data_IF_153087739860
#
_entry.id   IF_153087739860
#
_cell.length_a   1.000
_cell.length_b   1.000
_cell.length_c   1.000
_cell.angle_alpha   90.00
_cell.angle_beta   90.00
_cell.angle_gamma   90.00
#
_symmetry.space_group_name_H-M   'P 1'
#
loop_
_entity.id
_entity.type
_entity.pdbx_description
1 polymer ?
#
# COMPACT_ATOMS: atom_id res chain seq x y z
N UNK A 1 -8.87 -54.81 3.80
CA UNK A 1 -8.32 -53.88 2.88
C UNK A 1 -9.63 -52.83 2.70
N UNK A 2 -10.11 -51.95 3.83
CA UNK A 2 -11.08 -50.66 3.08
C UNK A 2 -11.11 -49.51 4.34
N UNK A 3 -9.57 -49.72 5.15
CA UNK A 3 -9.09 -48.62 6.47
C UNK A 3 -8.60 -47.80 5.37
N UNK A 4 -7.40 -48.42 4.38
CA UNK A 4 -6.16 -47.18 4.04
C UNK A 4 -7.04 -46.47 3.07
N UNK A 5 -8.23 -46.86 2.45
CA UNK A 5 -8.44 -45.60 1.47
C UNK A 5 -9.73 -44.60 2.24
N UNK A 6 -9.52 -44.60 3.02
CA UNK A 6 -10.82 -43.60 3.78
C UNK A 6 -9.39 -42.22 4.83
N UNK A 7 -8.23 -42.80 4.77
CA UNK A 7 -7.26 -42.12 4.99
C UNK A 7 -6.46 -41.33 4.00
N UNK A 8 -6.40 -41.81 2.91
CA UNK A 8 -6.07 -40.96 1.67
C UNK A 8 -6.87 -40.01 1.09
N UNK A 9 -8.45 -40.13 0.98
CA UNK A 9 -9.30 -39.23 0.76
C UNK A 9 -9.34 -37.91 1.69
N UNK A 10 -8.66 -38.25 3.02
CA UNK A 10 -8.83 -37.01 4.16
C UNK A 10 -7.28 -36.18 3.86
N UNK A 11 -6.27 -36.63 3.13
CA UNK A 11 -4.76 -36.36 2.94
C UNK A 11 -5.31 -35.13 1.19
N UNK A 12 -6.47 -35.76 0.79
CA UNK A 12 -6.54 -35.02 -0.84
C UNK A 12 -7.36 -33.58 -0.57
N UNK A 13 -7.98 -33.37 1.12
CA UNK A 13 -8.12 -31.99 1.56
C UNK A 13 -7.27 -31.27 2.30
N UNK A 14 -5.93 -31.33 2.23
CA UNK A 14 -5.23 -30.52 2.61
C UNK A 14 -4.40 -30.14 1.88
N UNK A 15 -5.28 -28.56 2.08
CA UNK A 15 -4.15 -27.34 1.62
C UNK A 15 -4.28 -27.20 0.13
N UNK A 16 -5.20 -26.64 -0.69
CA UNK A 16 -5.08 -25.66 -1.75
C UNK A 16 -4.87 -24.52 -0.92
N UNK A 17 -3.94 -24.20 -0.99
CA UNK A 17 -3.15 -22.91 -0.36
C UNK A 17 -3.26 -21.71 -0.97
N UNK A 18 -4.42 -21.06 -0.85
CA UNK A 18 -4.86 -20.04 -1.53
C UNK A 18 -4.41 -18.87 -1.09
N UNK A 19 -3.74 -18.15 -2.17
CA UNK A 19 -3.35 -16.73 -1.55
C UNK A 19 -4.10 -15.69 -0.54
N UNK A 20 -3.42 -15.63 0.20
CA UNK A 20 -4.25 -14.56 1.27
C UNK A 20 -4.33 -13.29 1.42
N UNK A 21 -4.89 -12.33 1.45
CA UNK A 21 -4.83 -10.75 1.65
C UNK A 21 -4.59 -10.70 3.37
N UNK A 22 -3.83 -9.53 3.36
CA UNK A 22 -3.11 -9.23 4.83
C UNK A 22 -4.76 -8.74 5.30
N UNK A 23 -4.76 -8.71 6.62
CA UNK A 23 -5.89 -7.94 7.64
C UNK A 23 -5.43 -6.53 7.72
N UNK A 24 -6.14 -5.96 8.26
CA UNK A 24 -5.97 -4.82 8.96
C UNK A 24 -5.42 -3.70 7.58
N UNK A 25 -5.71 -3.92 6.42
CA UNK A 25 -5.46 -3.44 5.28
C UNK A 25 -6.08 -2.13 5.43
N UNK A 26 -5.49 -0.67 4.97
CA UNK A 26 -5.88 0.43 5.05
C UNK A 26 -5.56 1.33 3.71
N UNK A 27 -6.08 1.54 3.17
CA UNK A 27 -5.67 2.34 1.41
C UNK A 27 -7.02 3.60 1.36
N UNK A 28 -6.72 4.28 1.21
CA UNK A 28 -7.55 6.05 1.33
C UNK A 28 -7.09 6.76 0.04
N UNK A 29 -8.30 7.21 -0.32
CA UNK A 29 -8.26 8.48 -1.76
C UNK A 29 -7.16 9.12 -1.44
N UNK A 30 -6.78 10.03 -2.30
CA UNK A 30 -5.85 11.03 -2.43
C UNK A 30 -4.60 11.26 -1.82
N UNK A 31 -4.38 9.55 -1.07
CA UNK A 31 -2.94 9.44 -0.23
C UNK A 31 -2.53 8.30 -1.29
N UNK A 32 -0.86 8.56 -1.42
CA UNK A 32 -0.33 7.80 -2.44
C UNK A 32 0.48 6.94 -1.64
N UNK A 33 -0.20 6.27 -0.70
CA UNK A 33 0.61 5.21 0.64
C UNK A 33 -0.64 4.63 0.74
N UNK A 34 -0.31 3.43 0.81
CA UNK A 34 -1.15 2.05 1.15
C UNK A 34 -0.81 1.63 2.67
N UNK A 35 -1.30 1.48 4.08
CA UNK A 35 -0.65 1.21 5.28
C UNK A 35 -1.08 -0.58 5.78
N UNK A 36 -0.22 -0.89 6.32
CA UNK A 36 -0.93 -1.96 7.17
C UNK A 36 -0.38 -2.21 8.59
N UNK A 37 -0.65 -1.64 9.38
CA UNK A 37 -0.51 -1.29 11.19
C UNK A 37 -0.31 -2.81 11.10
N UNK A 38 -0.70 -3.90 11.01
CA UNK A 38 -1.00 -5.24 11.87
C UNK A 38 0.93 -5.46 11.41
N UNK A 39 0.90 -5.46 10.11
CA UNK A 39 2.37 -6.39 9.09
C UNK A 39 3.36 -5.14 9.69
N UNK A 40 3.19 -3.78 10.42
CA UNK A 40 4.08 -2.80 10.30
C UNK A 40 4.90 -2.19 8.57
N UNK A 41 3.79 -2.39 7.54
CA UNK A 41 4.51 -1.81 6.57
C UNK A 41 3.54 -0.91 5.99
N UNK A 42 4.61 0.07 5.06
CA UNK A 42 3.88 0.84 3.75
C UNK A 42 4.04 0.75 2.53
N UNK A 43 3.69 0.80 1.87
CA UNK A 43 3.78 0.73 0.51
C UNK A 43 3.23 1.93 -0.32
N UNK A 44 4.10 2.57 -1.37
CA UNK A 44 3.99 3.64 -1.97
C UNK A 44 3.09 3.45 -3.40
N UNK A 45 1.93 3.94 -3.24
CA UNK A 45 1.12 3.31 -4.52
C UNK A 45 1.21 5.19 -5.20
N UNK A 46 0.13 5.06 -6.62
CA UNK A 46 -0.40 6.11 -6.83
C UNK A 46 -1.09 6.56 -6.53
N UNK A 47 -1.23 7.82 -6.89
CA UNK A 47 -2.60 8.82 -6.82
C UNK A 47 -3.58 8.33 -7.86
N UNK A 48 -3.55 7.56 -8.92
CA UNK A 48 -4.29 7.49 -9.33
C UNK A 48 -5.21 5.94 -9.50
N UNK A 49 -5.23 5.29 -8.36
CA UNK A 49 -5.79 4.23 -7.98
C UNK A 49 -7.06 5.27 -6.53
N UNK A 50 -7.90 4.55 -6.89
CA UNK A 50 -9.48 4.91 -5.97
C UNK A 50 -9.88 3.20 -5.48
N UNK A 51 -10.65 3.94 -4.19
CA UNK A 51 -11.06 2.52 -3.60
C UNK A 51 -11.61 1.54 -4.24
N UNK A 52 -11.86 0.17 -4.15
CA UNK A 52 -12.69 -0.61 -4.56
C UNK A 52 -14.03 -0.03 -4.60
N UNK A 53 -15.24 -0.51 -5.25
CA UNK A 53 -16.93 0.19 -5.59
C UNK A 53 -17.21 -1.91 -6.02
N UNK A 54 -18.13 -1.77 -5.42
CA UNK A 54 -18.75 -3.35 -5.22
C UNK A 54 -19.17 -3.46 -6.68
N UNK A 55 -18.57 -4.55 -7.58
CA UNK A 55 -19.12 -5.02 -8.99
C UNK A 55 -17.93 -3.91 -9.98
N UNK A 56 -17.11 -3.08 -9.34
CA UNK A 56 -16.60 -2.09 -10.41
C UNK A 56 -15.12 -2.97 -11.12
N UNK A 57 -14.29 -2.76 -12.49
CA UNK A 57 -13.77 -3.37 -13.15
C UNK A 57 -12.36 -2.27 -12.80
N UNK A 58 -11.95 -1.56 -11.50
CA UNK A 58 -11.43 -0.73 -11.59
C UNK A 58 -11.17 -0.13 -10.12
N UNK A 59 -9.91 0.06 -9.18
CA UNK A 59 -9.79 0.01 -8.11
C UNK A 59 -8.57 -0.68 -7.14
N UNK A 60 -8.85 -0.12 -5.63
CA UNK A 60 -7.86 -1.31 -5.00
C UNK A 60 -8.53 -2.41 -4.22
N UNK A 61 -8.52 -3.34 -4.53
CA UNK A 61 -9.02 -4.57 -3.86
C UNK A 61 -8.15 -4.99 -2.86
N UNK A 62 -8.54 -4.82 -1.60
CA UNK A 62 -8.13 -5.67 -0.02
C UNK A 62 -8.40 -7.14 0.22
N UNK A 63 -9.06 -7.70 -0.19
CA UNK A 63 -9.72 -8.85 0.28
C UNK A 63 -9.86 -10.08 -0.68
N UNK A 64 -10.05 -9.38 -2.18
CA UNK A 64 -10.25 -9.86 -3.45
C UNK A 64 -9.15 -9.91 -4.67
N UNK A 65 -9.36 -10.85 -5.48
CA UNK A 65 -8.43 -10.50 -6.99
C UNK A 65 -9.53 -10.36 -7.95
N UNK A 66 -8.42 -9.71 -9.47
CA UNK A 66 -9.20 -9.13 -10.44
C UNK A 66 -8.52 -10.90 -11.03
N UNK A 67 -9.43 -11.19 -12.01
CA UNK A 67 -9.89 -12.05 -13.20
C UNK A 67 -8.14 -13.00 -12.92
N UNK A 68 -7.43 -12.13 -13.67
CA UNK A 68 -6.31 -12.96 -14.12
C UNK A 68 -4.94 -12.58 -13.04
N UNK A 69 -5.05 -11.99 -11.75
CA UNK A 69 -4.12 -11.81 -10.60
C UNK A 69 -3.12 -13.38 -10.44
N UNK A 70 -4.47 -14.43 -10.32
CA UNK A 70 -3.71 -15.73 -9.78
C UNK A 70 -2.39 -16.58 -10.58
N UNK A 71 -3.43 -16.52 -11.51
CA UNK A 71 -2.41 -16.83 -13.18
C UNK A 71 -1.32 -15.98 -13.17
N UNK A 72 -1.49 -14.83 -12.95
CA UNK A 72 -0.26 -14.38 -12.62
C UNK A 72 0.92 -14.52 -12.12
N UNK A 73 0.59 -14.64 -10.81
CA UNK A 73 0.86 -15.19 -9.69
C UNK A 73 1.66 -16.23 -9.66
N UNK A 74 0.99 -17.45 -9.83
CA UNK A 74 1.21 -19.12 -10.64
C UNK A 74 2.47 -18.29 -11.51
N UNK A 75 2.16 -18.14 -12.38
CA UNK A 75 3.18 -18.19 -14.37
C UNK A 75 4.65 -17.35 -12.91
N UNK A 76 4.70 -16.83 -12.38
CA UNK A 76 5.96 -15.81 -11.66
C UNK A 76 6.87 -16.86 -10.82
N UNK A 77 5.94 -17.93 -10.24
CA UNK A 77 6.31 -18.38 -9.35
C UNK A 77 6.08 -18.34 -7.97
N UNK A 78 5.21 -16.96 -7.65
CA UNK A 78 4.72 -16.19 -6.55
C UNK A 78 4.24 -17.97 -5.80
N UNK A 79 4.12 -18.35 -4.81
CA UNK A 79 3.40 -19.46 -3.88
C UNK A 79 2.67 -18.68 -2.52
N UNK A 80 1.41 -18.80 -2.04
CA UNK A 80 0.79 -18.43 -1.28
C UNK A 80 1.14 -18.81 0.15
N UNK A 81 2.19 -19.90 0.80
CA UNK A 81 2.61 -20.22 1.73
C UNK A 81 4.18 -19.31 2.42
N UNK A 82 3.52 -18.41 3.55
CA UNK A 82 4.53 -17.41 3.55
C UNK A 82 4.59 -15.99 3.02
N UNK A 83 3.23 -15.41 2.12
CA UNK A 83 3.37 -14.28 1.85
C UNK A 83 1.65 -14.30 2.25
N UNK A 84 1.55 -12.72 2.27
CA UNK A 84 0.17 -12.16 2.45
C UNK A 84 0.21 -11.05 0.97
N UNK A 85 -0.92 -10.89 0.00
CA UNK A 85 -1.14 -9.93 -0.70
C UNK A 85 -1.71 -8.63 0.24
N UNK A 86 -1.46 -7.34 -0.36
CA UNK A 86 -1.74 -6.73 0.55
C UNK A 86 -2.79 -5.70 0.22
N UNK A 87 -2.27 -6.05 -1.30
CA UNK A 87 -3.31 -5.18 -2.29
C UNK A 87 -3.62 -5.82 -4.01
N UNK A 88 -4.54 -5.74 -4.47
CA UNK A 88 -4.79 -5.83 -6.08
C UNK A 88 -5.32 -4.24 -6.98
N UNK A 89 -4.75 -4.16 -7.43
CA UNK A 89 -5.23 -2.92 -7.94
C UNK A 89 -5.46 -2.46 -9.56
N UNK A 90 -5.95 -1.61 -9.73
CA UNK A 90 -6.18 -1.15 -11.46
C UNK A 90 -6.75 0.08 -11.58
N UNK A 91 -5.65 0.90 -12.00
CA UNK A 91 -5.90 2.33 -12.45
C UNK A 91 -7.76 2.69 -12.81
N UNK A 92 -8.11 3.82 -12.36
CA UNK A 92 -9.62 4.07 -13.17
C UNK A 92 -8.89 4.54 -14.55
N UNK A 93 -7.99 5.33 -14.80
CA UNK A 93 -7.25 6.16 -15.70
C UNK A 93 -5.95 4.89 -16.90
N UNK A 94 -6.45 5.44 -18.54
CA UNK A 94 -5.59 4.46 -19.12
C UNK A 94 -4.02 4.25 -19.07
N UNK A 95 -3.39 3.68 -18.89
CA UNK A 95 -3.18 2.18 -19.88
C UNK A 95 -4.03 1.83 -17.87
N UNK A 96 -4.64 0.68 -18.36
CA UNK A 96 -5.38 -0.32 -17.19
C UNK A 96 -4.30 -1.16 -16.76
N UNK A 97 -3.65 -0.93 -16.52
CA UNK A 97 -2.56 -2.03 -15.90
C UNK A 97 -3.25 -2.28 -14.57
N UNK A 98 -2.41 -3.52 -14.39
CA UNK A 98 -2.64 -4.22 -12.79
C UNK A 98 -1.50 -3.89 -11.98
N UNK A 99 -1.75 -4.05 -10.56
CA UNK A 99 -0.69 -4.00 -9.57
C UNK A 99 -0.94 -4.83 -8.85
N UNK A 100 -0.27 -5.84 -8.54
CA UNK A 100 -0.26 -6.64 -6.98
C UNK A 100 0.49 -6.43 -6.12
N UNK A 101 0.35 -6.26 -4.56
CA UNK A 101 1.71 -5.90 -3.79
C UNK A 101 2.02 -6.97 -2.51
N UNK A 102 2.84 -7.51 -3.00
CA UNK A 102 2.67 -9.13 -1.87
C UNK A 102 3.83 -9.10 -1.21
N UNK A 103 3.87 -9.06 0.27
CA UNK A 103 4.95 -9.02 1.19
C UNK A 103 5.24 -10.86 1.65
N UNK A 104 6.65 -10.92 1.49
CA UNK A 104 7.14 -12.17 2.26
C UNK A 104 7.84 -11.94 3.36
N UNK A 105 7.43 -12.60 4.49
CA UNK A 105 8.15 -12.25 5.85
C UNK A 105 8.79 -13.80 5.86
N UNK A 106 8.30 -15.41 5.48
CA UNK A 106 9.02 -15.98 5.60
C UNK A 106 8.70 -16.79 4.01
N UNK A 107 9.88 -17.70 3.91
CA UNK A 107 10.47 -18.17 2.25
C UNK A 107 10.43 -17.23 1.37
N UNK A 108 11.56 -16.55 1.61
CA UNK A 108 11.53 -15.80 0.36
C UNK A 108 11.23 -15.93 -0.79
N UNK A 109 11.06 -15.17 -1.95
CA UNK A 109 10.86 -15.72 -3.51
C UNK A 109 12.58 -15.57 -3.61
N UNK A 110 13.20 -16.67 -4.51
CA UNK A 110 14.18 -17.21 -4.81
C UNK A 110 14.50 -16.17 -6.21
N UNK A 111 15.60 -15.68 -5.85
CA UNK A 111 16.46 -14.15 -6.66
C UNK A 111 17.14 -14.37 -7.81
N UNK A 112 17.28 -16.26 -8.27
CA UNK A 112 17.67 -16.21 -9.68
C UNK A 112 16.97 -15.78 -10.77
N UNK A 113 18.55 -15.15 -11.77
CA UNK A 113 17.92 -14.27 -13.05
C UNK A 113 17.31 -13.28 -13.13
N UNK A 114 16.89 -12.40 -11.80
CA UNK A 114 16.53 -11.41 -11.32
C UNK A 114 17.54 -10.41 -12.00
N UNK A 115 17.49 -9.38 -12.67
CA UNK A 115 18.56 -7.61 -12.75
C UNK A 115 18.80 -7.29 -11.32
N UNK A 116 19.44 -6.77 -10.67
CA UNK A 116 20.00 -6.20 -9.61
C UNK A 116 19.68 -4.35 -10.64
N UNK A 117 18.61 -3.44 -9.79
CA UNK A 117 18.70 -1.87 -10.27
C UNK A 117 19.64 -1.33 -8.94
N UNK A 118 20.67 -0.60 -8.96
CA UNK A 118 20.79 0.50 -8.13
C UNK A 118 19.77 1.61 -7.62
N UNK A 119 19.44 1.98 -6.84
CA UNK A 119 18.19 3.65 -6.69
C UNK A 119 19.34 4.80 -5.73
N UNK A 120 19.96 3.95 -5.31
CA UNK A 120 20.70 5.04 -3.90
C UNK A 120 21.85 4.59 -3.67
N UNK A 121 22.86 5.14 -2.54
CA UNK A 121 24.05 4.10 -2.05
C UNK A 121 23.86 2.83 -1.60
N UNK A 122 22.90 2.70 -1.03
CA UNK A 122 22.96 1.53 -0.42
C UNK A 122 21.35 0.57 -0.55
N UNK A 123 20.47 1.20 -1.47
CA UNK A 123 19.50 0.76 -2.19
C UNK A 123 19.06 0.02 -3.44
N UNK A 124 18.36 -0.96 -3.24
CA UNK A 124 17.92 -1.36 -4.43
C UNK A 124 16.69 -2.11 -4.48
N UNK A 125 16.13 -2.64 -5.70
CA UNK A 125 15.38 -3.85 -6.13
C UNK A 125 15.88 -4.88 -6.81
N UNK A 126 15.38 -5.81 -7.15
CA UNK A 126 15.58 -6.74 -7.96
C UNK A 126 14.55 -7.03 -9.46
N UNK A 127 14.68 -7.03 -10.38
CA UNK A 127 13.13 -7.25 -11.75
C UNK A 127 13.61 -8.20 -12.27
N UNK A 128 12.43 -8.92 -12.93
CA UNK A 128 12.48 -9.86 -13.58
C UNK A 128 11.00 -9.76 -14.39
N UNK A 129 10.91 -9.85 -16.17
CA UNK A 129 9.89 -9.73 -17.05
C UNK A 129 9.74 -11.26 -16.86
N UNK A 130 8.28 -11.42 -17.09
CA UNK A 130 7.49 -12.39 -17.75
C UNK A 130 6.53 -12.39 -19.02
N UNK A 131 6.34 -13.29 -19.17
CA UNK A 131 5.47 -13.25 -20.20
C UNK A 131 3.96 -14.28 -20.21
N UNK A 132 2.69 -13.69 -20.32
CA UNK A 132 1.64 -14.95 -20.18
C UNK A 132 0.78 -14.75 -21.24
N UNK A 133 0.50 -15.51 -22.36
CA UNK A 133 -0.55 -15.16 -23.48
C UNK A 133 0.09 -13.89 -24.01
N UNK A 134 -0.70 -12.46 -23.81
CA UNK A 134 -1.05 -11.42 -24.53
C UNK A 134 -0.61 -10.31 -22.95
N UNK A 135 -0.46 -11.25 -21.98
CA UNK A 135 0.08 -10.02 -20.93
C UNK A 135 1.78 -10.28 -20.69
N UNK A 136 1.77 -8.96 -20.26
CA UNK A 136 3.83 -8.41 -20.01
C UNK A 136 3.18 -8.31 -18.63
N UNK A 137 4.38 -9.10 -17.74
CA UNK A 137 4.48 -9.17 -16.32
C UNK A 137 6.12 -8.50 -15.73
N UNK A 138 6.09 -7.69 -15.30
CA UNK A 138 7.43 -7.58 -14.26
C UNK A 138 7.24 -7.71 -13.40
N UNK A 139 8.12 -7.93 -12.21
CA UNK A 139 7.66 -8.66 -10.97
C UNK A 139 9.19 -8.00 -10.70
N UNK A 140 8.98 -6.72 -9.25
CA UNK A 140 10.12 -6.52 -8.73
C UNK A 140 9.88 -7.21 -7.30
N UNK A 141 11.08 -7.16 -6.81
CA UNK A 141 11.26 -7.87 -5.45
C UNK A 141 12.52 -6.71 -4.67
N UNK A 142 12.00 -5.73 -3.26
CA UNK A 142 12.66 -4.86 -2.93
C UNK A 142 13.00 -5.76 -1.06
N UNK A 143 13.86 -6.46 -0.89
CA UNK A 143 14.50 -6.99 0.28
C UNK A 143 14.29 -6.02 1.21
N UNK A 144 13.80 -6.06 2.69
CA UNK A 144 14.58 -4.92 3.31
C UNK A 144 14.29 -5.99 5.00
N UNK A 145 14.97 -5.38 6.24
CA UNK A 145 15.03 -5.47 7.51
C UNK A 145 16.24 -6.28 7.23
N UNK A 146 16.98 -5.95 6.58
CA UNK A 146 18.66 -6.86 6.22
C UNK A 146 18.55 -8.35 5.68
N UNK A 147 17.28 -7.95 4.26
CA UNK A 147 16.99 -9.31 3.64
C UNK A 147 16.16 -10.04 4.68
N UNK A 148 15.19 -10.08 5.92
CA UNK A 148 14.43 -10.79 5.79
C UNK A 148 12.96 -10.50 5.83
N UNK A 149 12.68 -9.34 5.34
CA UNK A 149 11.64 -9.75 4.43
C UNK A 149 11.58 -9.10 3.18
N UNK A 150 10.71 -8.98 1.85
CA UNK A 150 10.69 -9.07 1.04
C UNK A 150 9.57 -8.38 0.03
N UNK A 151 9.08 -7.30 -0.21
CA UNK A 151 8.04 -6.83 -0.85
C UNK A 151 8.31 -6.92 -2.35
N UNK A 152 7.18 -7.65 -2.87
CA UNK A 152 6.98 -8.12 -4.10
C UNK A 152 5.83 -7.50 -4.94
N UNK A 153 6.09 -6.21 -5.93
CA UNK A 153 5.76 -5.47 -6.63
C UNK A 153 5.33 -6.20 -8.13
N UNK A 154 4.52 -6.76 -8.41
CA UNK A 154 4.03 -7.23 -9.08
C UNK A 154 2.89 -6.36 -9.76
N UNK A 155 3.59 -6.13 -11.76
CA UNK A 155 2.80 -5.19 -12.17
C UNK A 155 2.39 -6.33 -13.43
N UNK A 156 1.53 -5.97 -14.36
CA UNK A 156 1.10 -6.65 -15.36
C UNK A 156 0.21 -5.73 -16.28
N UNK A 157 0.01 -5.99 -17.63
CA UNK A 157 -0.51 -5.01 -18.73
C UNK A 157 -0.69 -6.00 -19.85
N UNK A 158 -1.82 -5.55 -20.53
CA UNK A 158 -1.81 -6.34 -21.93
C UNK A 158 -0.91 -5.68 -22.89
N UNK A 159 -0.47 -7.06 -23.67
CA UNK A 159 1.02 -6.19 -24.67
C UNK A 159 0.00 -4.98 -25.83
N UNK A 160 -1.11 -4.97 -25.93
CA UNK A 160 -1.83 -4.11 -26.91
C UNK A 160 -1.62 -2.82 -26.62
N UNK A 161 -1.82 -2.77 -25.07
CA UNK A 161 -2.33 -1.25 -24.48
C UNK A 161 -1.15 -0.66 -24.79
N UNK A 162 0.27 -0.90 -24.02
CA UNK A 162 1.62 -0.41 -23.44
C UNK A 162 2.24 0.46 -24.58
N UNK A 163 1.89 0.82 -25.61
CA UNK A 163 2.72 0.63 -27.19
C UNK A 163 3.70 1.64 -27.15
N UNK A 164 3.83 2.51 -26.17
CA UNK A 164 5.14 3.52 -25.93
C UNK A 164 5.99 2.92 -24.46
N UNK A 165 5.64 2.60 -23.09
CA UNK A 165 5.91 2.62 -22.67
C UNK A 165 5.73 1.39 -21.11
N UNK A 166 5.72 -0.24 -21.47
CA UNK A 166 5.41 -0.92 -20.78
C UNK A 166 5.48 -1.28 -19.56
N UNK A 167 6.88 -1.02 -18.88
CA UNK A 167 6.80 -0.90 -17.38
C UNK A 167 6.74 1.11 -16.54
N UNK A 168 7.10 2.04 -17.63
CA UNK A 168 7.76 3.26 -16.55
C UNK A 168 7.21 3.81 -15.34
N UNK A 169 5.52 3.19 -14.81
CA UNK A 169 4.59 3.61 -13.91
C UNK A 169 5.12 2.29 -12.77
N UNK A 170 6.19 1.51 -13.33
CA UNK A 170 6.36 0.36 -12.10
C UNK A 170 7.47 1.12 -11.69
N UNK A 171 8.44 1.69 -12.53
CA UNK A 171 9.87 1.83 -12.48
C UNK A 171 10.00 3.28 -11.02
N UNK A 172 9.06 3.81 -11.44
CA UNK A 172 8.81 5.03 -9.89
C UNK A 172 8.74 4.21 -8.66
N UNK A 173 7.49 3.70 -8.63
CA UNK A 173 6.98 2.57 -7.44
C UNK A 173 7.94 1.98 -6.67
N UNK A 174 9.05 1.14 -7.92
CA UNK A 174 10.07 0.35 -7.52
C UNK A 174 11.23 1.32 -6.59
N UNK A 175 11.38 2.18 -7.42
CA UNK A 175 12.70 3.16 -7.15
C UNK A 175 12.06 3.58 -5.43
N UNK A 176 11.20 4.53 -5.35
CA UNK A 176 10.67 4.80 -3.87
C UNK A 176 10.23 4.27 -2.97
N UNK A 177 9.54 3.03 -3.07
CA UNK A 177 9.50 2.15 -1.92
C UNK A 177 10.32 1.30 -1.62
N UNK A 178 11.54 1.10 -2.92
CA UNK A 178 13.13 0.38 -2.25
C UNK A 178 13.77 1.43 -1.03
N UNK A 179 13.94 3.25 -1.46
CA UNK A 179 14.07 3.94 -0.78
C UNK A 179 13.67 3.98 0.65
N UNK A 180 12.42 4.08 0.79
CA UNK A 180 11.52 4.22 1.91
C UNK A 180 11.65 2.68 2.48
N UNK A 181 11.67 1.51 2.39
CA UNK A 181 11.50 0.23 2.81
C UNK A 181 12.94 0.10 3.41
N UNK A 182 14.20 0.25 3.06
CA UNK A 182 15.48 0.56 2.96
C UNK A 182 16.44 1.27 3.71
N UNK A 183 15.18 2.28 3.93
CA UNK A 183 15.85 3.77 4.75
C UNK A 183 16.32 3.30 5.94
N UNK A 184 17.44 3.01 6.97
CA UNK A 184 17.88 2.86 7.54
C UNK A 184 17.50 4.09 9.24
N UNK A 185 17.46 5.20 8.60
CA UNK A 185 17.09 6.66 9.41
C UNK A 185 15.33 6.55 10.18
N UNK A 186 14.84 5.86 8.96
CA UNK A 186 13.57 5.93 9.53
C UNK A 186 12.49 4.51 9.41
N UNK A 187 11.53 4.75 9.89
CA UNK A 187 10.71 3.67 10.95
C UNK A 187 10.20 3.14 9.44
N UNK A 188 10.50 1.84 9.13
CA UNK A 188 9.85 1.42 7.92
C UNK A 188 7.93 1.57 7.99
N UNK A 189 7.29 1.06 9.33
CA UNK A 189 5.90 2.10 9.35
C UNK A 189 6.02 2.96 9.99
N UNK A 190 5.23 3.90 9.16
CA UNK A 190 4.55 5.34 10.07
C UNK A 190 3.05 4.87 9.69
N UNK A 191 2.10 5.16 10.75
CA UNK A 191 0.54 5.40 11.17
C UNK A 191 0.09 6.95 9.97
N UNK A 192 1.36 7.63 9.53
CA UNK A 192 0.38 8.79 8.84
C UNK A 192 1.36 9.14 7.59
N UNK A 193 1.05 10.07 6.68
CA UNK A 193 1.36 10.41 5.49
C UNK A 193 1.34 11.80 5.39
N UNK A 194 2.37 12.36 4.68
CA UNK A 194 2.49 14.31 4.58
C UNK A 194 2.53 14.39 3.34
N UNK A 195 2.28 15.55 2.53
CA UNK A 195 2.64 16.01 1.38
C UNK A 195 4.15 16.23 1.15
N UNK A 196 5.23 16.53 0.71
CA UNK A 196 6.42 16.69 0.48
C UNK A 196 6.59 18.16 1.00
N UNK A 197 5.91 19.04 0.48
CA UNK A 197 5.72 20.41 0.32
C UNK A 197 5.99 20.80 1.96
N UNK A 198 5.80 20.63 3.04
CA UNK A 198 5.77 20.54 4.48
C UNK A 198 6.95 20.33 5.31
N UNK A 199 8.00 20.26 4.21
CA UNK A 199 9.50 20.31 4.53
C UNK A 199 10.11 21.56 4.74
N UNK A 200 9.75 22.60 4.29
CA UNK A 200 9.82 24.35 4.11
C UNK A 200 10.25 24.31 5.75
N UNK A 201 11.20 25.38 5.54
CA UNK A 201 11.88 26.00 6.25
C UNK A 201 11.03 27.25 6.91
N UNK A 202 10.27 27.24 6.64
CA UNK A 202 9.10 28.17 6.84
C UNK A 202 7.34 27.29 7.83
N UNK A 203 7.74 25.80 8.01
CA UNK A 203 6.63 25.09 8.56
C UNK A 203 6.94 25.29 9.91
N UNK A 204 6.31 25.42 10.63
CA UNK A 204 5.67 25.66 12.04
C UNK A 204 5.08 24.60 12.61
N UNK A 205 5.76 24.21 14.13
CA UNK A 205 5.58 23.06 15.22
C UNK A 205 4.49 23.47 15.45
N UNK A 206 3.12 22.50 14.80
CA UNK A 206 1.94 22.72 15.15
C UNK A 206 1.44 21.10 16.24
N UNK A 207 0.60 21.66 17.63
CA UNK A 207 -0.18 20.50 17.57
C UNK A 207 -1.37 20.57 17.61
N UNK A 208 -1.98 19.72 16.82
CA UNK A 208 -3.12 19.19 16.56
C UNK A 208 -4.01 18.51 17.87
N UNK A 209 -4.73 19.25 18.87
CA UNK A 209 -5.36 18.31 20.32
C UNK A 209 -6.68 17.70 19.20
N UNK A 210 -7.22 16.10 19.60
CA UNK A 210 -7.83 15.33 19.23
C UNK A 210 -8.90 15.86 19.83
N UNK A 211 -10.05 15.61 18.75
CA UNK A 211 -11.65 15.65 20.08
C UNK A 211 -11.85 15.03 20.90
N UNK A 212 -12.34 15.23 22.05
CA UNK A 212 -12.61 13.87 23.23
C UNK A 212 -13.76 12.90 22.52
N UNK A 213 -14.40 13.67 21.39
CA UNK A 213 -15.63 12.39 20.74
C UNK A 213 -14.66 11.65 19.46
N UNK A 214 -13.36 11.89 19.63
CA UNK A 214 -12.86 11.01 18.94
C UNK A 214 -12.26 9.80 19.47
N UNK A 215 -11.73 10.32 20.43
CA UNK A 215 -11.30 9.46 22.32
C UNK A 215 -11.51 8.42 22.56
N UNK A 216 -13.24 8.45 22.56
CA UNK A 216 -14.16 7.81 22.75
C UNK A 216 -14.94 6.20 21.74
N UNK A 217 -13.97 6.43 20.65
CA UNK A 217 -14.39 5.84 19.14
C UNK A 217 -13.65 4.43 19.46
N UNK A 218 -14.61 3.51 19.21
CA UNK A 218 -13.89 2.21 19.40
C UNK A 218 -13.09 1.38 17.44
N UNK A 219 -12.24 1.07 17.78
CA UNK A 219 -11.40 0.58 16.52
C UNK A 219 -10.88 1.30 16.06
N UNK A 220 -10.17 2.16 14.52
CA UNK A 220 -9.21 2.78 14.29
C UNK A 220 -10.26 4.23 13.39
N UNK A 221 -9.74 5.31 13.98
CA UNK A 221 -10.33 6.66 12.86
C UNK A 221 -9.13 7.79 12.29
N UNK A 222 -9.49 7.62 11.32
CA UNK A 222 -8.66 8.16 10.12
C UNK A 222 -8.95 9.71 10.50
N UNK A 223 -7.59 10.24 10.15
CA UNK A 223 -7.56 11.95 10.12
C UNK A 223 -6.93 12.73 8.58
N UNK A 224 -7.62 13.10 8.27
CA UNK A 224 -7.02 13.91 7.24
C UNK A 224 -7.60 15.13 7.32
N UNK A 225 -6.35 16.18 7.06
CA UNK A 225 -5.81 17.35 7.23
C UNK A 225 -5.78 18.08 5.27
N UNK A 226 -6.57 19.02 4.95
CA UNK A 226 -6.66 19.65 4.00
C UNK A 226 -6.51 21.31 4.47
N UNK A 227 -5.25 21.47 3.53
CA UNK A 227 -5.07 22.62 3.59
C UNK A 227 -5.86 24.00 1.91
N UNK A 228 -6.58 24.68 2.57
CA UNK A 228 -7.11 26.11 1.66
C UNK A 228 -6.01 26.49 0.49
N UNK A 229 -6.39 26.56 -0.71
CA UNK A 229 -5.69 27.14 -1.84
C UNK A 229 -6.27 28.44 -2.32
N UNK A 230 -6.71 29.25 -2.16
CA UNK A 230 -7.17 30.30 -3.01
C UNK A 230 -8.98 30.06 -3.46
N UNK A 231 -8.94 29.27 -4.35
CA UNK A 231 -10.19 28.31 -4.85
C UNK A 231 -10.50 27.03 -5.14
N UNK A 232 -9.53 25.93 -3.97
CA UNK A 232 -9.09 25.00 -3.85
C UNK A 232 -8.93 24.13 -3.02
N UNK A 233 -9.00 23.06 -2.27
CA UNK A 233 -8.69 22.49 -1.07
C UNK A 233 -7.81 20.69 -1.27
N UNK A 234 -6.48 21.02 -0.91
CA UNK A 234 -5.42 19.76 -1.17
C UNK A 234 -5.18 19.05 0.03
N UNK A 235 -5.32 17.60 0.07
CA UNK A 235 -4.93 16.93 1.22
C UNK A 235 -3.72 17.00 1.80
N UNK A 236 -3.26 17.33 2.67
CA UNK A 236 -1.67 17.78 3.33
C UNK A 236 -1.22 16.77 3.88
N UNK A 237 -2.09 16.15 5.09
CA UNK A 237 -1.79 15.68 5.79
C UNK A 237 -2.89 13.80 6.10
N UNK A 238 -2.21 13.26 6.47
CA UNK A 238 -3.62 11.97 6.68
C UNK A 238 -2.36 10.85 8.29
N UNK A 239 -3.67 10.65 8.64
CA UNK A 239 -3.43 9.80 10.19
C UNK A 239 -3.88 8.94 10.55
N UNK A 240 -3.95 7.73 11.16
CA UNK A 240 -4.40 6.52 11.42
C UNK A 240 -4.27 6.62 13.34
N UNK A 241 -5.42 6.90 13.46
CA UNK A 241 -5.49 7.26 14.93
C UNK A 241 -6.43 5.46 15.49
N UNK A 242 -5.60 4.73 16.60
CA UNK A 242 -5.73 3.73 17.06
C UNK A 242 -6.15 3.76 18.25
N UNK A 243 -7.70 3.27 18.70
CA UNK A 243 -8.20 3.51 19.67
C UNK A 243 -7.64 2.28 21.16
N UNK A 244 -6.50 1.25 20.81
CA UNK A 244 -5.93 0.83 21.73
C UNK A 244 -4.09 1.52 21.88
N UNK A 245 -4.00 2.39 21.19
CA UNK A 245 -3.12 3.57 21.66
C UNK A 245 -3.55 5.22 21.30
N UNK A 246 -3.87 5.14 22.55
CA UNK A 246 -4.69 7.06 22.83
C UNK A 246 -3.59 7.89 22.53
N UNK A 247 -3.71 8.65 21.39
CA UNK A 247 -3.30 9.95 20.99
C UNK A 247 -4.07 10.98 21.14
N UNK A 248 -3.85 11.46 22.09
CA UNK A 248 -4.48 13.04 23.04
C UNK A 248 -4.11 13.97 21.31
N UNK A 249 -2.57 13.94 20.96
CA UNK A 249 -2.45 15.22 20.43
C UNK A 249 -1.43 14.55 19.34
N UNK A 250 -1.54 15.40 18.05
CA UNK A 250 -0.32 14.90 17.07
C UNK A 250 0.10 16.47 16.66
N UNK A 251 1.66 15.96 16.56
CA UNK A 251 2.48 16.65 16.62
C UNK A 251 2.67 16.71 15.19
N UNK A 252 3.28 17.89 14.43
CA UNK A 252 3.49 17.94 12.67
C UNK A 252 3.86 19.62 12.83
N UNK A 253 4.73 19.41 11.27
CA UNK A 253 5.50 20.70 11.00
C UNK A 253 4.46 21.13 9.79
N UNK A 254 3.43 22.15 10.02
CA UNK A 254 2.90 22.72 8.49
C UNK A 254 3.16 24.19 8.63
N UNK A 255 2.95 24.31 7.32
CA UNK A 255 2.97 26.11 7.02
C UNK A 255 1.95 26.93 7.61
N UNK A 256 2.27 28.53 7.58
CA UNK A 256 0.90 28.84 7.94
C UNK A 256 -0.18 29.14 6.43
N UNK A 257 -0.84 28.52 7.14
CA UNK A 257 -2.47 28.53 6.35
C UNK A 257 -3.58 28.06 7.13
N UNK A 258 -4.79 28.30 6.46
CA UNK A 258 -6.06 27.97 7.25
C UNK A 258 -6.17 26.00 6.66
N UNK A 259 -6.78 25.23 7.70
CA UNK A 259 -6.67 23.91 7.46
C UNK A 259 -7.70 23.23 8.18
N UNK A 260 -8.46 21.95 7.47
CA UNK A 260 -9.65 22.02 7.74
C UNK A 260 -9.17 20.09 8.54
N UNK A 261 -9.63 19.51 8.89
CA UNK A 261 -10.10 18.75 9.64
C UNK A 261 -10.79 17.22 9.89
N UNK A 262 -10.78 16.63 8.61
CA UNK A 262 -11.69 15.64 8.92
C UNK A 262 -11.50 14.23 9.59
N UNK A 263 -12.25 13.99 10.46
CA UNK A 263 -11.82 12.58 11.58
C UNK A 263 -13.45 11.64 10.34
N UNK A 264 -12.39 10.37 10.10
CA UNK A 264 -13.75 9.53 9.54
C UNK A 264 -13.51 8.06 10.54
N UNK A 265 -14.46 7.11 10.24
CA UNK A 265 -14.26 6.10 10.62
C UNK A 265 -13.57 4.36 9.69
N UNK A 266 -13.56 3.42 10.19
CA UNK A 266 -13.07 2.50 9.29
C UNK A 266 -13.79 1.99 7.81
N UNK A 267 -14.80 2.64 7.87
CA UNK A 267 -15.83 2.56 6.83
C UNK A 267 -15.79 3.88 5.83
N UNK A 268 -14.80 4.91 6.52
CA UNK A 268 -14.86 6.06 5.71
C UNK A 268 -15.92 7.02 6.01
N UNK A 269 -16.69 7.18 6.95
CA UNK A 269 -17.59 8.02 6.55
C UNK A 269 -17.31 9.19 8.10
N UNK A 270 -17.63 10.19 7.76
CA UNK A 270 -17.27 11.42 8.27
C UNK A 270 -18.17 11.66 9.51
N UNK A 271 -17.19 11.43 11.28
CA UNK A 271 -17.41 11.35 12.30
C UNK A 271 -17.41 12.66 13.09
N UNK A 272 -16.24 13.70 12.66
CA UNK A 272 -16.42 14.90 12.78
C UNK A 272 -15.58 15.61 12.06
N UNK A 273 -15.53 17.16 12.14
CA UNK A 273 -14.94 18.14 11.10
C UNK A 273 -14.63 19.25 12.23
N UNK A 274 -12.92 19.65 12.02
CA UNK A 274 -12.59 20.62 13.07
C UNK A 274 -11.99 21.62 11.46
N UNK A 275 -11.43 22.63 12.03
CA UNK A 275 -10.33 24.00 11.52
C UNK A 275 -9.37 24.73 11.98
N UNK A 276 -8.38 24.32 11.82
CA UNK A 276 -7.08 25.18 12.50
C UNK A 276 -6.52 25.68 11.45
N UNK A 277 -6.11 27.44 11.79
CA UNK A 277 -5.57 27.99 11.53
C UNK A 277 -4.02 28.32 12.30
N UNK A 278 -2.87 28.26 11.16
CA UNK A 278 -1.35 28.45 11.54
C UNK A 278 -1.21 29.68 10.83
N UNK A 279 -0.60 30.63 11.90
CA UNK A 279 -0.54 32.20 12.11
C UNK A 279 0.91 32.18 11.82
N UNK A 280 1.39 32.98 10.61
CA UNK A 280 2.75 33.16 10.57
C UNK A 280 3.90 34.08 11.94
#
# INVERSE_FOLDING_TARGET
MKLTTLLLSFFALISCSSHKFAKESVFVDDVDEYFNPALKVNVWTYMNFYPYQDGGETGVKLNEFYAQDIDVLKKIGLKSRGAKVLFSAIPNSSPQYHLLAVLHQKKLPKTEGFEKKEVGKDQHYLQKDFELGRLDIRQVLIPFEKGKKMLSLVYYISSEEHLNCKFCKLDYLAKINAINLQDTQQKIYRNNWKIAENISEKAMDSEISVPSIIQDVKGKVYLKLFAEYETETGINYFHILDSKHKEEKIKLKLLPNRYFLEYQDEKFKTIHRDTIHIKS
#
